data_IF_126745695535
#
_entry.id   IF_126745695535
#
_cell.length_a   1.000
_cell.length_b   1.000
_cell.length_c   1.000
_cell.angle_alpha   90.00
_cell.angle_beta   90.00
_cell.angle_gamma   90.00
#
_symmetry.space_group_name_H-M   'P 1'
#
loop_
_entity.id
_entity.type
_entity.pdbx_description
1 polymer ?
#
# COMPACT_ATOMS: atom_id res chain seq x y z
N UNK A 1 -8.42 -1.43 13.11
CA UNK A 1 -7.31 -1.50 14.24
C UNK A 1 -7.70 0.01 14.89
N UNK A 2 -7.78 -0.15 15.94
CA UNK A 2 -7.20 0.91 16.36
C UNK A 2 -5.81 1.27 17.50
N UNK A 3 -4.81 1.89 16.27
CA UNK A 3 -3.58 1.61 16.66
C UNK A 3 -3.35 2.35 17.68
N UNK A 4 -4.17 3.38 17.84
CA UNK A 4 -3.74 4.65 19.20
C UNK A 4 -4.61 4.16 20.40
N UNK A 5 -4.96 3.03 20.46
CA UNK A 5 -5.48 2.23 21.59
C UNK A 5 -4.76 1.95 22.64
N UNK A 6 -3.28 1.75 21.93
CA UNK A 6 -2.22 1.09 22.87
C UNK A 6 -1.70 2.22 24.06
N UNK A 7 -1.57 3.55 23.15
CA UNK A 7 -1.34 4.60 24.60
C UNK A 7 -2.33 5.70 25.09
N UNK A 8 -3.55 5.10 24.87
CA UNK A 8 -4.55 5.95 25.43
C UNK A 8 -4.48 5.30 26.91
N UNK A 9 -4.67 6.70 27.80
CA UNK A 9 -4.83 6.56 29.33
C UNK A 9 -6.49 5.95 29.74
N UNK A 10 -6.91 6.09 28.17
CA UNK A 10 -8.51 6.15 28.62
C UNK A 10 -9.32 7.10 29.50
N UNK A 11 -8.67 8.47 29.03
CA UNK A 11 -9.63 9.78 29.47
C UNK A 11 -9.82 10.82 27.95
N UNK A 12 -10.78 10.95 27.68
CA UNK A 12 -11.39 12.36 26.57
C UNK A 12 -11.15 10.58 25.48
N UNK A 13 -11.75 11.78 24.42
CA UNK A 13 -11.77 10.93 22.91
C UNK A 13 -10.36 10.19 23.00
N UNK A 14 -10.33 8.93 22.35
CA UNK A 14 -9.36 7.96 22.01
C UNK A 14 -8.65 8.59 20.77
N UNK A 15 -7.65 9.18 20.85
CA UNK A 15 -6.54 8.99 19.54
C UNK A 15 -6.86 8.87 18.19
N UNK A 16 -7.36 9.48 17.78
CA UNK A 16 -8.27 8.80 16.47
C UNK A 16 -7.14 7.71 15.88
N UNK A 17 -7.82 7.08 14.92
CA UNK A 17 -6.97 6.26 14.18
C UNK A 17 -7.78 5.00 13.81
N UNK A 18 -9.52 4.67 14.07
CA UNK A 18 -9.31 3.21 13.39
C UNK A 18 -9.65 3.45 11.55
N UNK A 19 -8.77 2.26 11.40
CA UNK A 19 -9.02 2.07 9.87
C UNK A 19 -8.94 0.59 10.08
N UNK A 20 -10.18 0.16 9.34
CA UNK A 20 -10.95 -1.03 8.77
C UNK A 20 -9.64 -1.96 8.75
N UNK A 21 -9.12 -3.12 9.48
CA UNK A 21 -8.21 -4.06 8.88
C UNK A 21 -7.91 -4.40 7.59
N UNK A 22 -7.07 -3.83 6.99
CA UNK A 22 -7.03 -4.60 5.65
C UNK A 22 -7.45 -3.55 4.42
N UNK A 23 -7.44 -2.08 4.80
CA UNK A 23 -8.08 -1.00 3.88
C UNK A 23 -6.83 -0.32 3.32
N UNK A 24 -7.11 0.11 2.29
CA UNK A 24 -5.61 0.41 1.60
C UNK A 24 -5.88 2.28 1.10
N UNK A 25 -4.99 3.24 0.96
CA UNK A 25 -5.20 3.88 0.28
C UNK A 25 -4.74 3.96 -1.05
N UNK A 26 -5.47 4.71 -2.49
CA UNK A 26 -4.81 4.48 -3.35
C UNK A 26 -4.55 5.76 -3.43
N UNK A 27 -3.54 5.98 -4.90
CA UNK A 27 -2.83 7.36 -5.48
C UNK A 27 -3.22 7.20 -6.82
N UNK A 28 -3.79 8.04 -7.52
CA UNK A 28 -3.64 8.20 -9.25
C UNK A 28 -3.30 9.71 -9.15
N UNK A 29 -2.32 9.99 -10.57
CA UNK A 29 -2.07 10.50 -11.49
C UNK A 29 -3.20 10.97 -12.32
N UNK A 30 -4.55 11.91 -12.49
CA UNK A 30 -4.75 12.01 -13.40
C UNK A 30 -5.05 13.56 -14.47
N UNK A 31 -5.62 13.33 -15.55
CA UNK A 31 -5.16 15.02 -16.52
C UNK A 31 -6.53 15.35 -15.87
N UNK A 32 -7.07 16.33 -16.75
CA UNK A 32 -8.34 17.07 -16.16
C UNK A 32 -9.18 15.85 -17.40
N UNK A 33 -8.82 16.15 -18.06
CA UNK A 33 -9.66 14.88 -18.93
C UNK A 33 -10.13 13.61 -18.53
N UNK A 34 -9.11 13.44 -17.74
CA UNK A 34 -9.93 11.77 -17.04
C UNK A 34 -10.83 12.09 -15.86
N UNK A 35 -10.11 13.11 -15.08
CA UNK A 35 -11.09 13.86 -14.09
C UNK A 35 -12.38 14.06 -14.31
N UNK A 36 -12.85 14.45 -15.69
CA UNK A 36 -14.04 14.51 -16.12
C UNK A 36 -14.81 13.15 -16.90
N UNK A 37 -13.80 12.04 -16.91
CA UNK A 37 -14.19 11.03 -17.54
C UNK A 37 -15.28 10.20 -16.62
N UNK A 38 -16.67 10.03 -16.67
CA UNK A 38 -16.93 8.87 -15.57
C UNK A 38 -16.66 7.30 -15.91
N UNK A 39 -16.33 6.74 -16.76
CA UNK A 39 -15.85 5.83 -17.22
C UNK A 39 -14.20 5.52 -16.57
N UNK A 40 -13.38 6.65 -16.48
CA UNK A 40 -12.19 6.33 -15.94
C UNK A 40 -12.51 5.86 -14.27
N UNK A 41 -13.03 7.21 -13.72
CA UNK A 41 -13.35 7.23 -12.01
C UNK A 41 -14.13 5.43 -11.93
N UNK A 42 -14.75 4.30 -12.77
CA UNK A 42 -15.61 3.45 -12.74
C UNK A 42 -14.43 2.13 -13.28
N UNK A 43 -13.98 2.72 -13.32
CA UNK A 43 -12.43 1.72 -13.75
C UNK A 43 -11.52 1.94 -12.92
N UNK A 44 -10.82 3.15 -12.20
CA UNK A 44 -10.21 3.22 -10.53
C UNK A 44 -11.05 2.26 -9.76
N UNK A 45 -12.34 3.03 -9.38
CA UNK A 45 -13.38 2.33 -8.65
C UNK A 45 -12.99 0.79 -8.15
N UNK A 46 -13.58 -0.25 -9.64
CA UNK A 46 -13.91 -1.15 -9.67
C UNK A 46 -12.38 -2.11 -9.54
N UNK A 47 -11.25 -1.49 -9.83
CA UNK A 47 -10.04 -2.06 -9.85
C UNK A 47 -9.58 -1.85 -8.30
N UNK A 48 -9.58 -0.90 -7.35
CA UNK A 48 -9.42 -0.21 -6.02
C UNK A 48 -10.39 -1.23 -4.61
N UNK A 49 -11.73 -2.09 -5.30
CA UNK A 49 -12.39 -2.69 -4.75
C UNK A 49 -12.69 -4.40 -4.53
N UNK A 50 -12.62 -4.93 -3.89
CA UNK A 50 -13.00 -6.35 -4.10
C UNK A 50 -13.78 -7.03 -3.32
N UNK A 51 -14.54 -8.09 -3.07
CA UNK A 51 -15.22 -9.18 -2.38
C UNK A 51 -15.53 -10.82 -2.51
N UNK A 52 -15.25 -10.92 -1.68
CA UNK A 52 -15.56 -12.32 -1.39
C UNK A 52 -16.62 -12.87 -0.14
N UNK A 53 -16.64 -14.22 0.02
CA UNK A 53 -17.51 -14.20 1.33
C UNK A 53 -17.02 -13.98 2.80
N UNK A 54 -15.68 -13.71 2.60
CA UNK A 54 -14.90 -13.63 4.31
C UNK A 54 -14.22 -11.94 3.77
N UNK A 55 -14.43 -11.29 3.01
CA UNK A 55 -14.23 -10.11 3.63
C UNK A 55 -14.54 -9.08 2.07
N UNK A 56 -14.52 -7.71 2.25
CA UNK A 56 -15.30 -6.75 1.27
C UNK A 56 -14.24 -5.62 1.40
N UNK A 57 -13.76 -4.97 0.50
CA UNK A 57 -13.08 -3.68 -0.11
C UNK A 57 -13.75 -3.00 -0.62
N UNK A 58 -14.22 -1.97 -0.61
CA UNK A 58 -14.65 -0.71 -1.25
C UNK A 58 -14.37 0.78 -0.90
N UNK A 59 -14.80 1.72 -1.54
CA UNK A 59 -14.14 3.03 -1.36
C UNK A 59 -15.14 3.74 -0.32
N UNK A 60 -14.68 4.68 1.04
CA UNK A 60 -15.14 5.13 1.63
C UNK A 60 -15.44 6.79 1.47
N UNK A 61 -14.20 7.14 0.56
CA UNK A 61 -13.83 8.19 0.38
C UNK A 61 -13.05 8.41 -0.47
N UNK A 62 -13.31 9.68 -1.78
CA UNK A 62 -12.34 9.70 -2.27
C UNK A 62 -12.01 11.47 -2.39
N UNK A 63 -11.09 12.16 -3.04
CA UNK A 63 -10.47 13.48 -3.12
C UNK A 63 -9.66 13.69 -4.28
N UNK A 64 -9.74 14.67 -5.12
CA UNK A 64 -9.26 15.06 -6.07
C UNK A 64 -8.29 16.36 -5.77
N UNK A 65 -7.01 16.91 -5.71
CA UNK A 65 -6.00 17.53 -5.58
C UNK A 65 -5.02 17.63 -6.46
N UNK A 66 -5.33 19.44 -6.55
CA UNK A 66 -3.93 19.88 -7.69
C UNK A 66 -2.38 19.41 -7.42
N UNK A 67 -1.35 19.01 -8.21
CA UNK A 67 -0.70 18.54 -7.73
C UNK A 67 0.38 19.27 -7.33
N UNK A 68 -0.08 20.38 -7.23
CA UNK A 68 1.32 21.81 -6.48
C UNK A 68 0.96 21.15 -5.08
N UNK A 69 -0.45 21.36 -4.29
CA UNK A 69 -0.81 20.97 -3.16
C UNK A 69 -0.92 19.76 -2.56
N UNK A 70 -0.29 18.68 -3.49
CA UNK A 70 -0.61 17.49 -3.09
C UNK A 70 0.65 17.03 -1.95
N UNK A 71 0.03 16.31 -0.84
CA UNK A 71 1.19 15.89 -0.43
C UNK A 71 0.66 14.84 0.55
N UNK A 72 1.36 13.72 0.52
CA UNK A 72 0.72 12.29 0.72
C UNK A 72 0.65 11.96 2.65
N UNK A 73 1.43 12.71 3.34
CA UNK A 73 0.87 12.51 4.83
C UNK A 73 -0.23 13.21 5.22
N UNK A 74 -0.85 14.27 4.31
CA UNK A 74 -2.29 14.32 4.53
C UNK A 74 -3.38 13.68 4.02
N UNK A 75 -3.45 12.42 3.62
CA UNK A 75 -3.89 11.03 2.94
C UNK A 75 -3.44 9.80 3.30
N UNK A 76 -2.00 10.07 3.86
CA UNK A 76 -1.90 8.33 4.43
C UNK A 76 -1.34 8.30 5.17
N UNK A 77 -1.21 7.92 6.80
CA UNK A 77 -0.39 7.96 7.89
C UNK A 77 0.50 7.68 7.77
N UNK A 78 1.54 7.47 8.44
CA UNK A 78 2.97 7.87 8.76
C UNK A 78 3.92 6.77 8.86
N UNK A 79 2.52 5.11 9.53
CA UNK A 79 2.66 3.98 9.80
C UNK A 79 2.15 3.18 8.86
N UNK A 80 1.66 3.99 7.49
CA UNK A 80 1.16 3.00 6.33
C UNK A 80 1.61 3.13 4.86
N UNK A 81 1.35 2.76 4.20
CA UNK A 81 1.90 3.16 2.61
C UNK A 81 1.09 3.29 1.47
N UNK A 82 0.87 4.10 0.49
CA UNK A 82 -0.15 3.67 -0.19
C UNK A 82 -0.02 3.18 -1.52
N UNK A 83 -0.60 2.73 -2.10
CA UNK A 83 -0.69 1.95 -3.45
C UNK A 83 -0.35 3.11 -4.56
N UNK A 84 0.20 3.21 -5.18
CA UNK A 84 0.35 3.98 -6.15
C UNK A 84 -0.13 3.55 -7.93
N UNK A 85 -1.12 3.95 -8.57
CA UNK A 85 -1.93 3.51 -9.72
C UNK A 85 -1.25 3.98 -10.49
N UNK A 86 -0.73 3.17 -12.23
CA UNK A 86 -0.76 3.90 -13.12
C UNK A 86 -1.83 3.35 -14.07
N UNK A 87 -3.13 3.89 -14.62
CA UNK A 87 -3.85 3.46 -15.48
C UNK A 87 -3.51 3.40 -16.94
N UNK A 88 -3.13 2.45 -17.44
CA UNK A 88 -3.03 2.12 -18.97
C UNK A 88 -3.74 1.39 -19.74
N UNK A 89 -3.78 1.17 -20.88
CA UNK A 89 -4.74 0.75 -22.07
C UNK A 89 -5.68 -0.41 -21.48
N UNK A 90 -4.86 -1.23 -20.90
CA UNK A 90 -5.45 -2.90 -21.07
C UNK A 90 -5.54 -3.24 -19.24
N UNK A 91 -5.10 -2.27 -18.14
CA UNK A 91 -4.58 -2.64 -17.27
C UNK A 91 -4.53 -1.46 -16.28
N UNK A 92 -4.52 -1.42 -14.96
CA UNK A 92 -4.22 -0.52 -14.27
C UNK A 92 -3.13 -1.27 -13.22
N UNK A 93 -1.94 -0.66 -13.14
CA UNK A 93 -0.73 -1.66 -12.38
C UNK A 93 -0.43 -0.49 -10.94
N UNK A 94 -0.34 -1.29 -9.96
CA UNK A 94 -0.47 -0.78 -8.71
C UNK A 94 1.25 -1.07 -8.25
N UNK A 95 1.54 -0.34 -7.40
CA UNK A 95 3.15 -0.55 -6.95
C UNK A 95 2.86 0.03 -5.33
N UNK A 96 3.84 -0.32 -4.15
CA UNK A 96 3.76 0.36 -3.26
C UNK A 96 4.93 0.19 -2.09
N UNK A 97 5.47 0.85 -1.95
CA UNK A 97 6.70 0.50 -0.97
C UNK A 97 6.61 1.28 0.46
N UNK A 98 7.00 0.12 1.49
CA UNK A 98 6.81 -0.10 2.50
C UNK A 98 8.15 -0.06 3.16
N UNK A 99 8.56 1.14 4.18
CA UNK A 99 9.45 1.36 4.76
C UNK A 99 9.45 0.28 5.74
N UNK A 100 10.68 0.30 6.42
CA UNK A 100 10.91 -0.93 7.91
C UNK A 100 11.14 0.28 9.16
N UNK A 101 9.56 0.02 9.63
CA UNK A 101 9.79 1.34 10.67
C UNK A 101 9.42 -0.12 11.93
N UNK A 102 9.92 0.63 13.32
CA UNK A 102 9.97 0.16 14.37
C UNK A 102 9.06 -1.31 14.90
N UNK A 103 7.56 -0.80 14.21
CA UNK A 103 6.35 -1.81 14.62
C UNK A 103 5.93 -2.62 13.28
N UNK A 104 6.45 -2.11 12.32
CA UNK A 104 6.40 -2.80 11.31
C UNK A 104 6.23 -4.46 10.88
N UNK A 105 6.62 -5.30 12.06
CA UNK A 105 7.07 -6.66 11.91
C UNK A 105 8.11 -6.81 10.61
N UNK A 106 8.87 -6.53 10.18
CA UNK A 106 9.74 -6.56 8.99
C UNK A 106 11.16 -7.03 9.59
N UNK A 107 12.00 -7.92 9.22
CA UNK A 107 12.93 -8.01 9.98
C UNK A 107 14.49 -6.81 10.13
N UNK A 108 14.55 -6.82 10.84
CA UNK A 108 15.48 -5.40 10.95
C UNK A 108 16.68 -5.55 9.87
N UNK A 109 17.37 -6.30 9.00
CA UNK A 109 18.21 -6.29 7.93
C UNK A 109 17.38 -5.81 6.61
N UNK A 110 15.68 -5.88 6.56
CA UNK A 110 15.39 -5.41 5.89
C UNK A 110 14.88 -3.87 5.91
N UNK A 111 15.33 -3.13 5.31
CA UNK A 111 15.02 -1.83 4.61
C UNK A 111 13.65 -1.14 3.98
N UNK A 112 13.43 -1.95 3.00
CA UNK A 112 12.02 -1.70 2.28
C UNK A 112 10.98 -2.88 1.70
N UNK A 113 9.91 -3.20 1.46
CA UNK A 113 9.23 -3.98 0.84
C UNK A 113 8.51 -2.90 -0.16
N UNK A 114 8.85 -3.67 -1.51
CA UNK A 114 8.66 -3.61 -2.59
C UNK A 114 7.33 -4.43 -2.99
N UNK A 115 5.54 -4.12 -3.32
CA UNK A 115 4.72 -4.93 -3.72
C UNK A 115 4.39 -4.17 -4.97
N UNK A 116 4.05 -5.44 -6.09
CA UNK A 116 3.46 -4.74 -7.25
C UNK A 116 2.56 -5.72 -7.54
N UNK A 117 1.44 -5.36 -8.49
CA UNK A 117 0.63 -6.31 -8.79
C UNK A 117 -0.32 -5.54 -9.98
N UNK A 118 -1.32 -6.06 -10.72
CA UNK A 118 -2.28 -5.32 -12.06
C UNK A 118 -3.83 -5.53 -11.68
N UNK A 119 -4.34 -4.88 -11.93
CA UNK A 119 -5.88 -5.43 -12.35
C UNK A 119 -6.48 -5.47 -13.91
N UNK A 120 -6.94 -6.46 -14.27
CA UNK A 120 -6.85 -6.66 -15.84
C UNK A 120 -8.45 -5.82 -15.99
N UNK A 121 -8.98 -5.61 -17.44
CA UNK A 121 -9.63 -5.02 -17.33
C UNK A 121 -11.10 -6.42 -17.13
N UNK A 122 -10.85 -7.33 -16.84
CA UNK A 122 -11.95 -8.27 -16.67
C UNK A 122 -12.10 -8.71 -15.58
N UNK A 123 -10.99 -7.83 -14.60
CA UNK A 123 -11.35 -7.85 -12.92
C UNK A 123 -9.96 -9.41 -12.78
N UNK A 124 -9.47 -9.78 -13.87
CA UNK A 124 -8.02 -10.60 -13.28
C UNK A 124 -7.14 -9.74 -12.79
N UNK A 125 -6.28 -9.68 -11.28
CA UNK A 125 -5.34 -9.72 -10.38
C UNK A 125 -4.25 -10.52 -11.16
N UNK A 126 -3.25 -9.97 -11.09
CA UNK A 126 -1.95 -10.59 -11.41
C UNK A 126 -1.23 -9.94 -11.00
N UNK A 127 -0.44 -10.53 -9.71
CA UNK A 127 0.58 -10.46 -8.36
C UNK A 127 1.81 -10.59 -9.44
N UNK A 128 2.63 -9.37 -9.36
CA UNK A 128 4.35 -9.57 -9.70
C UNK A 128 5.21 -10.09 -8.54
N UNK A 129 4.80 -10.48 -7.29
CA UNK A 129 5.75 -11.36 -6.39
C UNK A 129 5.76 -9.95 -5.26
N UNK A 130 6.57 -10.37 -4.87
CA UNK A 130 7.30 -9.18 -3.43
C UNK A 130 8.90 -9.04 -3.19
N UNK A 131 9.23 -8.09 -3.12
CA UNK A 131 10.96 -8.04 -3.35
C UNK A 131 11.32 -6.54 -2.05
N UNK A 132 12.60 -6.93 -1.88
CA UNK A 132 13.33 -6.19 -0.28
C UNK A 132 14.47 -5.03 -0.88
N UNK A 133 14.10 -4.54 -0.12
CA UNK A 133 15.51 -3.27 -0.02
C UNK A 133 15.96 -4.14 0.89
N UNK A 134 17.34 -4.51 1.20
CA UNK A 134 17.94 -4.78 2.69
C UNK A 134 18.95 -3.44 2.59
N UNK A 135 19.29 -2.97 4.38
CA UNK A 135 19.93 -2.26 4.71
C UNK A 135 21.19 -1.82 4.51
N UNK A 136 21.77 -2.83 3.72
CA UNK A 136 23.17 -2.54 2.58
C UNK A 136 22.87 -2.49 1.37
N UNK A 137 21.69 -2.06 0.78
CA UNK A 137 21.30 -1.39 -0.22
C UNK A 137 21.17 -2.57 -1.23
N UNK A 138 21.43 -4.06 -1.41
CA UNK A 138 20.74 -5.14 -2.15
C UNK A 138 19.20 -5.12 -2.23
N UNK A 139 19.04 -5.89 -3.77
CA UNK A 139 17.62 -5.54 -4.01
C UNK A 139 17.63 -7.00 -4.08
N UNK A 140 16.68 -7.70 -3.20
CA UNK A 140 16.05 -9.04 -3.42
C UNK A 140 14.92 -9.81 -3.36
N UNK A 141 14.59 -10.46 -4.34
CA UNK A 141 12.92 -11.10 -4.35
C UNK A 141 12.84 -11.97 -2.84
N UNK A 142 11.86 -12.32 -2.77
CA UNK A 142 11.03 -13.09 -1.46
C UNK A 142 11.40 -14.39 -1.61
N UNK A 143 11.64 -15.33 -3.08
CA UNK A 143 11.64 -16.16 -2.92
C UNK A 143 13.65 -16.43 -2.86
N UNK A 144 14.25 -15.46 -2.77
CA UNK A 144 15.52 -15.15 -2.34
C UNK A 144 16.07 -15.05 -1.22
N UNK A 145 14.77 -14.41 -0.45
CA UNK A 145 15.45 -13.55 0.67
C UNK A 145 15.89 -14.44 1.75
N UNK A 146 15.48 -15.41 1.76
CA UNK A 146 16.20 -16.71 2.57
C UNK A 146 17.41 -16.75 2.28
N UNK A 147 18.13 -17.41 0.95
CA UNK A 147 19.58 -17.38 0.89
C UNK A 147 20.31 -16.19 1.00
N UNK A 148 19.64 -15.27 1.26
CA UNK A 148 20.21 -14.04 1.27
C UNK A 148 20.78 -13.62 2.64
N UNK A 149 19.73 -14.14 3.70
CA UNK A 149 19.76 -13.58 5.09
C UNK A 149 20.63 -15.06 5.94
N UNK A 150 20.74 -15.95 5.33
CA UNK A 150 21.72 -17.25 5.49
C UNK A 150 23.01 -16.61 5.35
N UNK A 151 23.14 -16.55 3.99
CA UNK A 151 24.88 -15.88 3.79
C UNK A 151 24.74 -14.84 4.28
N UNK A 152 24.15 -13.47 5.06
CA UNK A 152 24.65 -12.21 5.26
C UNK A 152 24.62 -12.00 7.09
N UNK A 153 23.56 -12.85 7.47
CA UNK A 153 23.19 -12.16 8.96
C UNK A 153 23.94 -13.64 9.26
N UNK A 154 24.85 -13.47 10.26
CA UNK A 154 25.18 -14.44 11.39
C UNK A 154 24.42 -14.91 12.35
N UNK A 155 24.07 -15.97 12.51
CA UNK A 155 23.10 -16.23 13.44
C UNK A 155 23.94 -15.53 15.04
N UNK A 156 23.32 -14.92 15.78
CA UNK A 156 23.72 -14.88 17.04
C UNK A 156 23.55 -15.61 17.73
N UNK A 157 24.59 -16.43 18.35
CA UNK A 157 25.31 -17.79 18.75
C UNK A 157 24.49 -17.25 20.45
#
# INVERSE_FOLDING_TARGET
>A
ENYGAHDWDGQGECPQGWKYKGGNTYIFNCSIEDNMNPEWWARVEAACTSKSDYFEEYSVGETVVDDIDFNVTDHCAEWDAPYYGTVKDDRISFHRTTENQPMSGMRAEIAKEFTAYDVMDDGEVVHHGVSYEMVNGDIVLFSELRAWLDAHVKEAA
#
